data_IF_257043537649
#
_entry.id   IF_257043537649
#
_cell.length_a   1.000
_cell.length_b   1.000
_cell.length_c   1.000
_cell.angle_alpha   90.00
_cell.angle_beta   90.00
_cell.angle_gamma   90.00
#
_symmetry.space_group_name_H-M   'P 1'
#
loop_
_entity.id
_entity.type
_entity.pdbx_description
1 polymer ?
#
# COMPACT_ATOMS: atom_id res chain seq x y z
N UNK A 1 11.64 -9.10 10.97
CA UNK A 1 11.40 -9.92 9.62
C UNK A 1 11.13 -8.79 8.59
N UNK A 2 11.74 -9.38 7.78
CA UNK A 2 11.63 -8.60 6.32
C UNK A 2 10.18 -9.31 5.58
N UNK A 3 9.27 -8.23 5.27
CA UNK A 3 8.23 -8.08 4.91
C UNK A 3 8.33 -8.31 3.33
N UNK A 4 7.90 -9.16 2.45
CA UNK A 4 7.77 -8.97 1.19
C UNK A 4 6.85 -8.76 0.53
N UNK A 5 6.74 -7.51 -0.32
CA UNK A 5 5.84 -6.24 -0.86
C UNK A 5 5.49 -7.47 -2.35
N UNK A 6 4.22 -7.76 -2.40
CA UNK A 6 4.04 -8.12 -3.69
C UNK A 6 3.66 -7.00 -4.90
N UNK A 7 3.72 -7.20 -6.04
CA UNK A 7 2.89 -5.62 -6.33
C UNK A 7 3.13 -6.26 -8.01
N UNK A 8 2.17 -5.34 -8.45
CA UNK A 8 2.15 -5.60 -10.15
C UNK A 8 2.07 -4.49 -10.80
N UNK A 9 2.59 -4.35 -12.56
CA UNK A 9 2.44 -3.36 -13.26
C UNK A 9 1.63 -3.94 -14.09
N UNK A 10 0.52 -2.98 -14.50
CA UNK A 10 0.34 -3.28 -15.98
C UNK A 10 -0.56 -1.29 -16.83
N UNK A 11 0.00 -1.59 -18.10
CA UNK A 11 -0.63 -0.87 -19.28
C UNK A 11 -1.61 -1.19 -19.37
N UNK A 12 -3.44 -0.51 -18.74
CA UNK A 12 -4.83 -1.10 -19.44
C UNK A 12 -5.36 -0.73 -20.70
N UNK A 13 -4.63 0.29 -21.17
CA UNK A 13 -5.30 0.65 -22.38
C UNK A 13 -6.60 1.07 -22.23
N UNK A 14 -6.99 1.77 -21.12
CA UNK A 14 -8.37 2.10 -20.19
C UNK A 14 -8.46 1.13 -19.19
N UNK A 15 -8.93 1.73 -18.06
CA UNK A 15 -9.87 0.83 -17.06
C UNK A 15 -10.80 0.36 -17.18
N UNK A 16 -11.92 0.91 -17.88
CA UNK A 16 -13.30 0.94 -18.46
C UNK A 16 -13.45 -0.69 -18.39
N UNK A 17 -14.58 -0.86 -17.66
CA UNK A 17 -15.18 -1.95 -18.05
C UNK A 17 -14.20 -3.04 -17.66
N UNK A 18 -12.76 -2.95 -16.88
CA UNK A 18 -12.08 -4.07 -16.14
C UNK A 18 -12.03 -4.09 -14.85
N UNK A 19 -12.84 -3.14 -14.39
CA UNK A 19 -12.63 -3.13 -12.53
C UNK A 19 -12.97 -4.28 -11.88
N UNK A 20 -14.11 -5.15 -12.62
CA UNK A 20 -14.11 -6.61 -11.96
C UNK A 20 -13.04 -7.72 -11.73
N UNK A 21 -12.49 -7.44 -13.25
CA UNK A 21 -11.27 -8.48 -13.36
C UNK A 21 -9.65 -8.32 -12.68
N UNK A 22 -9.60 -5.96 -12.34
CA UNK A 22 -8.36 -6.27 -11.64
C UNK A 22 -8.63 -5.95 -9.96
N UNK A 23 -10.23 -6.04 -9.99
CA UNK A 23 -10.19 -6.19 -8.33
C UNK A 23 -10.04 -7.56 -7.92
N UNK A 24 -10.65 -8.87 -8.72
CA UNK A 24 -9.71 -10.15 -8.44
C UNK A 24 -8.86 -10.31 -8.36
N UNK A 25 -8.08 -10.07 -9.66
CA UNK A 25 -6.50 -10.01 -9.78
C UNK A 25 -5.77 -9.49 -8.62
N UNK A 26 -6.06 -8.54 -8.14
CA UNK A 26 -5.65 -8.07 -6.42
C UNK A 26 -5.54 -8.89 -5.44
N UNK A 27 -6.89 -9.94 -5.20
CA UNK A 27 -7.31 -10.69 -4.48
C UNK A 27 -6.71 -11.90 -4.21
N UNK A 28 -6.83 -11.88 -5.69
CA UNK A 28 -6.03 -13.89 -6.15
C UNK A 28 -4.80 -14.20 -6.09
N UNK A 29 -3.92 -12.57 -6.43
CA UNK A 29 -2.58 -12.69 -5.93
C UNK A 29 -1.87 -11.77 -4.80
N UNK A 30 -2.98 -11.86 -4.29
CA UNK A 30 -2.23 -10.91 -2.55
C UNK A 30 -1.83 -10.05 -2.68
N UNK A 31 -1.69 -8.98 -3.92
CA UNK A 31 -0.89 -7.74 -3.96
C UNK A 31 -1.21 -6.89 -3.01
N UNK A 32 -0.22 -6.20 -2.57
CA UNK A 32 -0.32 -4.86 -1.78
C UNK A 32 0.34 -3.69 -2.53
N UNK A 33 0.43 -3.88 -4.16
CA UNK A 33 0.20 -2.82 -4.82
C UNK A 33 -0.48 -3.47 -6.54
N UNK A 34 -1.23 -2.44 -7.18
CA UNK A 34 -1.35 -2.72 -8.22
C UNK A 34 -0.80 -1.31 -8.98
N UNK A 35 -0.21 -1.15 -9.79
CA UNK A 35 0.54 0.29 -10.74
C UNK A 35 -0.42 -0.17 -12.32
N UNK A 36 -0.87 1.05 -12.83
CA UNK A 36 -1.27 1.38 -13.68
C UNK A 36 -1.09 2.03 -14.58
N UNK A 37 -0.74 1.87 -16.08
CA UNK A 37 -0.56 2.90 -16.84
C UNK A 37 -2.11 3.44 -17.80
N UNK A 38 -2.12 3.84 -18.55
CA UNK A 38 -2.91 4.03 -19.34
C UNK A 38 -4.71 4.13 -18.92
N UNK A 39 -4.66 4.37 -17.73
CA UNK A 39 -5.78 4.68 -17.24
C UNK A 39 -7.36 4.91 -17.54
N UNK A 40 -6.80 6.20 -18.55
CA UNK A 40 -7.80 7.03 -19.17
C UNK A 40 -8.62 7.43 -18.52
N UNK A 41 -8.79 7.65 -17.34
CA UNK A 41 -9.59 8.35 -16.21
C UNK A 41 -9.67 9.44 -16.33
N UNK A 42 -10.97 9.78 -16.37
CA UNK A 42 -11.24 11.17 -16.40
C UNK A 42 -10.77 12.24 -15.24
N UNK A 43 -10.65 13.75 -14.85
CA UNK A 43 -10.56 14.19 -14.03
C UNK A 43 -11.60 14.31 -13.05
N UNK A 44 -12.02 14.32 -11.96
CA UNK A 44 -12.83 14.24 -10.60
C UNK A 44 -14.39 12.36 -11.58
N UNK A 45 -13.96 11.75 -12.28
CA UNK A 45 -14.36 10.90 -12.71
C UNK A 45 -13.90 9.75 -11.80
N UNK A 46 -14.65 8.84 -10.51
CA UNK A 46 -13.72 7.83 -9.65
C UNK A 46 -14.29 6.47 -9.87
N UNK A 47 -15.57 6.15 -10.39
CA UNK A 47 -16.65 4.73 -10.45
C UNK A 47 -15.65 3.72 -10.75
N UNK A 48 -14.81 4.06 -11.98
CA UNK A 48 -13.92 2.83 -11.97
C UNK A 48 -13.02 2.30 -11.22
N UNK A 49 -12.23 3.42 -10.36
CA UNK A 49 -11.11 3.21 -9.65
C UNK A 49 -11.81 2.34 -8.31
N UNK A 50 -13.10 3.36 -7.87
CA UNK A 50 -14.00 2.98 -6.76
C UNK A 50 -14.09 1.21 -6.54
N UNK A 51 -14.58 0.68 -7.85
CA UNK A 51 -14.73 -0.63 -8.18
C UNK A 51 -13.41 -1.15 -8.32
N UNK A 52 -12.62 -1.42 -8.79
CA UNK A 52 -11.29 -1.84 -8.80
C UNK A 52 -10.50 -2.23 -7.05
N UNK A 53 -10.55 -0.96 -6.53
CA UNK A 53 -10.09 -0.59 -5.06
C UNK A 53 -10.55 -2.21 -3.96
N UNK A 54 -10.23 -2.91 -4.06
CA UNK A 54 -10.75 -3.72 -2.38
C UNK A 54 -10.90 -3.28 -1.31
N UNK A 55 -11.80 -3.65 -0.36
CA UNK A 55 -11.47 -3.37 0.77
C UNK A 55 -10.36 -3.73 1.44
N UNK A 56 -10.03 -2.60 2.01
CA UNK A 56 -8.36 -2.65 2.81
C UNK A 56 -7.16 -2.20 1.35
N UNK A 57 -7.91 -1.29 0.55
CA UNK A 57 -7.12 -0.91 -0.34
C UNK A 57 -7.03 0.60 -0.19
N UNK A 58 -6.24 1.56 -0.89
CA UNK A 58 -6.50 2.94 -0.91
C UNK A 58 -5.89 3.22 -2.54
N UNK A 59 -6.14 4.00 -3.19
CA UNK A 59 -5.78 4.67 -4.23
C UNK A 59 -4.71 5.80 -4.71
N UNK A 60 -3.82 5.73 -5.48
CA UNK A 60 -3.84 7.62 -5.29
C UNK A 60 -3.80 7.67 -7.11
N UNK A 61 -3.75 8.40 -7.82
CA UNK A 61 -3.88 8.45 -9.35
C UNK A 61 -3.76 10.25 -9.83
N UNK A 62 -3.19 10.08 -11.02
CA UNK A 62 -2.47 11.22 -11.86
C UNK A 62 -3.72 10.80 -13.48
N UNK A 63 -5.04 11.71 -13.26
CA UNK A 63 -5.02 11.63 -14.76
C UNK A 63 -4.83 12.25 -15.86
N UNK A 64 -5.04 11.98 -16.79
CA UNK A 64 -4.42 13.40 -18.07
C UNK A 64 -5.35 14.05 -18.11
N UNK A 65 -4.93 15.26 -18.29
CA UNK A 65 -6.23 16.56 -18.09
C UNK A 65 -7.37 16.84 -19.56
N UNK A 66 -6.19 16.38 -20.79
CA UNK A 66 -7.12 16.35 -21.95
C UNK A 66 -6.31 15.32 -23.09
N UNK A 67 -7.64 15.37 -23.91
CA UNK A 67 -7.41 14.29 -25.09
C UNK A 67 -7.61 12.59 -24.28
N UNK A 68 -7.54 11.98 -25.56
CA UNK A 68 -7.78 10.51 -25.06
C UNK A 68 -6.24 9.95 -24.78
N UNK A 69 -6.29 8.83 -24.15
CA UNK A 69 -5.10 7.99 -23.33
C UNK A 69 -4.49 8.66 -22.27
N UNK A 70 -3.27 8.15 -22.18
CA UNK A 70 -2.85 8.39 -21.07
C UNK A 70 -3.45 7.98 -19.13
N UNK A 71 -2.70 8.27 -18.37
CA UNK A 71 -3.16 8.75 -16.98
C UNK A 71 -2.33 7.45 -16.08
N UNK A 72 -2.47 7.79 -15.00
CA UNK A 72 -1.38 6.21 -13.99
C UNK A 72 -2.28 6.81 -12.87
N UNK A 73 -2.20 5.06 -12.43
CA UNK A 73 -2.64 5.23 -11.12
C UNK A 73 -2.15 4.13 -10.32
N UNK A 74 -1.96 3.95 -8.60
CA UNK A 74 -1.55 3.26 -7.74
C UNK A 74 -2.32 2.42 -6.80
N UNK A 75 -2.87 1.70 -6.90
CA UNK A 75 -3.56 1.24 -5.97
C UNK A 75 -2.64 -0.07 -4.83
N UNK A 76 -3.32 0.54 -3.73
CA UNK A 76 -1.95 0.64 -2.09
C UNK A 76 -2.97 0.34 -1.39
N UNK A 77 -2.05 -1.50 -0.76
CA UNK A 77 -2.57 -1.42 0.26
C UNK A 77 -2.90 -0.42 2.00
N UNK A 78 -3.80 -0.45 2.48
CA UNK A 78 -4.19 0.91 3.18
C UNK A 78 -3.04 0.52 4.51
N UNK A 79 -2.69 -0.29 4.66
CA UNK A 79 -1.39 -0.47 5.99
C UNK A 79 -0.10 0.20 5.16
N UNK A 80 0.02 0.55 4.10
CA UNK A 80 1.16 1.15 3.83
C UNK A 80 0.97 2.62 3.47
N UNK A 81 1.66 3.04 4.14
CA UNK A 81 1.74 4.81 3.90
C UNK A 81 2.52 5.00 2.97
N UNK A 82 1.77 5.56 1.96
CA UNK A 82 2.62 6.41 0.56
C UNK A 82 1.84 8.03 0.62
N UNK A 83 3.29 8.69 0.30
CA UNK A 83 3.64 9.98 0.61
C UNK A 83 3.69 10.59 -1.28
N UNK A 84 2.89 11.50 -1.72
CA UNK A 84 3.17 11.85 -2.77
C UNK A 84 4.33 12.73 -2.48
N UNK A 85 5.25 12.69 -3.47
CA UNK A 85 6.49 13.64 -3.99
C UNK A 85 5.93 14.79 -5.02
N UNK A 86 5.91 15.92 -5.58
CA UNK A 86 5.45 17.00 -5.71
C UNK A 86 6.81 17.03 -6.61
N UNK A 87 7.25 16.65 -7.96
CA UNK A 87 8.28 16.44 -8.68
C UNK A 87 7.26 17.43 -10.27
N UNK A 88 8.11 18.55 -10.69
CA UNK A 88 7.41 18.99 -11.59
C UNK A 88 6.99 18.20 -13.26
N UNK A 89 5.44 18.42 -13.94
CA UNK A 89 5.43 17.46 -15.20
C UNK A 89 6.30 17.89 -16.13
N UNK A 90 7.03 16.34 -16.94
CA UNK A 90 7.91 16.27 -17.91
C UNK A 90 7.02 16.75 -18.76
N UNK A 91 7.95 17.21 -20.19
CA UNK A 91 6.81 17.08 -21.63
C UNK A 91 7.26 16.26 -22.20
N UNK A 92 7.88 14.91 -21.80
CA UNK A 92 8.09 13.89 -22.75
C UNK A 92 7.68 13.11 -22.40
N UNK A 93 7.11 12.85 -21.28
CA UNK A 93 6.09 11.59 -20.19
C UNK A 93 5.65 11.97 -19.10
N UNK A 94 4.08 11.28 -18.60
CA UNK A 94 3.64 11.17 -17.33
C UNK A 94 4.45 10.90 -16.76
N UNK A 95 4.59 10.39 -15.24
CA UNK A 95 4.45 10.23 -13.87
C UNK A 95 4.10 10.08 -12.80
N UNK A 96 3.79 9.40 -12.10
CA UNK A 96 3.20 9.62 -10.68
C UNK A 96 4.42 8.75 -9.59
N UNK A 97 4.92 10.09 -8.14
CA UNK A 97 6.18 9.43 -7.86
C UNK A 97 5.61 9.86 -6.88
N UNK A 98 5.40 8.73 -5.28
CA UNK A 98 5.41 8.48 -3.89
C UNK A 98 6.51 7.94 -3.70
N UNK A 99 7.06 8.25 -1.95
CA UNK A 99 7.27 7.47 -1.04
C UNK A 99 6.63 6.31 0.22
N UNK A 100 7.49 5.76 -0.06
CA UNK A 100 6.68 5.07 1.63
C UNK A 100 7.60 4.58 2.36
N UNK A 101 7.05 4.75 3.51
CA UNK A 101 7.86 5.02 4.58
C UNK A 101 7.96 3.63 4.78
N UNK A 102 9.29 3.92 5.79
CA UNK A 102 9.97 2.71 6.70
C UNK A 102 11.69 2.94 7.07
N UNK A 103 12.47 1.77 7.72
CA UNK A 103 13.16 2.15 8.06
C UNK A 103 14.49 2.67 6.74
N UNK A 104 13.92 2.00 5.89
CA UNK A 104 14.78 2.60 4.81
C UNK A 104 13.79 3.24 3.85
N UNK A 105 13.66 4.40 3.26
CA UNK A 105 12.84 4.93 2.86
C UNK A 105 12.83 4.76 0.95
N UNK A 106 11.64 4.34 0.56
CA UNK A 106 11.47 3.36 -0.76
C UNK A 106 10.80 5.14 -1.72
N UNK A 107 11.52 5.08 -2.72
CA UNK A 107 10.61 5.91 -3.39
C UNK A 107 10.10 5.37 -4.95
N UNK A 108 9.19 5.49 -5.03
CA UNK A 108 8.51 4.70 -6.17
C UNK A 108 7.91 5.51 -7.44
N UNK A 109 8.72 5.36 -8.31
CA UNK A 109 7.80 6.53 -9.71
C UNK A 109 7.30 5.47 -10.70
N UNK A 110 6.06 5.59 -11.26
CA UNK A 110 5.38 5.04 -12.06
C UNK A 110 5.65 6.08 -13.64
N UNK A 111 6.06 5.35 -14.56
CA UNK A 111 6.13 6.38 -15.94
C UNK A 111 5.74 6.04 -17.16
N UNK A 112 5.07 6.58 -17.65
CA UNK A 112 3.89 6.29 -19.17
C UNK A 112 5.08 7.40 -19.93
N UNK A 113 5.55 7.03 -20.96
CA UNK A 113 5.85 7.69 -22.15
C UNK A 113 5.17 7.64 -23.11
N UNK A 114 4.58 8.45 -23.87
CA UNK A 114 3.68 8.29 -25.29
C UNK A 114 3.95 7.72 -25.74
N UNK A 115 3.87 7.25 -27.34
CA UNK A 115 4.52 6.00 -28.16
C UNK A 115 5.39 6.82 -29.41
N UNK A 116 4.99 8.60 -29.38
CA UNK A 116 5.26 9.23 -30.68
C UNK A 116 6.72 9.80 -29.63
N UNK A 117 7.55 9.59 -30.40
CA UNK A 117 9.16 9.78 -30.37
C UNK A 117 9.11 11.24 -30.14
N UNK A 118 9.81 11.80 -28.61
CA UNK A 118 9.92 13.35 -28.35
C UNK A 118 11.26 12.67 -27.57
N UNK A 119 12.13 14.46 -28.34
CA UNK A 119 13.77 14.23 -28.59
C UNK A 119 14.47 14.75 -27.10
N UNK A 120 13.32 15.23 -26.43
CA UNK A 120 13.59 15.51 -24.92
C UNK A 120 13.27 14.23 -23.61
N UNK A 121 13.25 13.40 -24.48
CA UNK A 121 12.45 12.22 -23.37
C UNK A 121 14.09 11.77 -22.94
N UNK A 122 15.07 11.50 -23.30
CA UNK A 122 16.19 11.49 -22.86
C UNK A 122 16.71 12.17 -21.45
N UNK A 123 16.98 13.59 -22.00
CA UNK A 123 17.35 14.47 -21.19
C UNK A 123 16.08 14.55 -19.69
N UNK A 124 14.88 14.75 -20.65
CA UNK A 124 13.78 14.53 -19.19
C UNK A 124 13.81 13.12 -18.01
N UNK A 125 14.16 12.11 -18.36
CA UNK A 125 14.43 10.95 -17.61
C UNK A 125 15.92 11.03 -17.05
N UNK A 126 16.81 11.89 -17.54
CA UNK A 126 18.03 11.63 -16.33
C UNK A 126 17.77 13.12 -15.31
N UNK A 127 17.57 13.74 -16.19
CA UNK A 127 16.95 15.01 -15.20
C UNK A 127 16.03 14.24 -13.78
N UNK A 128 15.11 13.30 -13.85
CA UNK A 128 14.16 12.71 -13.52
C UNK A 128 14.34 11.92 -12.60
N UNK A 129 15.74 10.61 -12.94
CA UNK A 129 16.42 10.10 -12.17
C UNK A 129 17.64 10.68 -11.29
N UNK A 130 18.10 11.61 -11.67
CA UNK A 130 19.19 12.67 -10.61
C UNK A 130 18.35 12.95 -9.43
N UNK A 131 16.88 13.54 -9.83
CA UNK A 131 16.17 13.88 -8.72
C UNK A 131 15.75 12.95 -7.38
N UNK A 132 15.28 11.57 -8.12
CA UNK A 132 14.91 10.79 -7.44
C UNK A 132 16.27 9.91 -6.90
N UNK A 133 17.06 10.31 -7.13
CA UNK A 133 18.31 9.24 -6.80
C UNK A 133 18.72 10.37 -5.36
N UNK A 134 18.59 11.58 -5.48
CA UNK A 134 18.90 12.55 -4.41
C UNK A 134 17.93 12.84 -2.79
N UNK A 135 16.29 12.00 -3.17
CA UNK A 135 15.32 11.86 -2.32
C UNK A 135 15.61 10.66 -1.78
N UNK A 136 16.33 9.46 -2.12
CA UNK A 136 16.57 8.08 -1.63
C UNK A 136 17.62 7.24 -2.25
N UNK A 137 18.30 6.86 -1.52
CA UNK A 137 19.47 5.66 -2.06
C UNK A 137 18.33 4.52 -2.36
N UNK A 138 17.44 4.30 -2.67
CA UNK A 138 16.37 2.90 -2.73
C UNK A 138 15.20 3.36 -4.06
N UNK A 139 15.20 3.45 -4.72
CA UNK A 139 14.04 3.90 -5.92
C UNK A 139 13.83 2.93 -6.92
N UNK A 140 12.37 2.34 -6.95
CA UNK A 140 11.92 1.64 -7.84
C UNK A 140 10.93 2.58 -9.05
N UNK A 141 11.65 2.17 -9.94
CA UNK A 141 11.48 2.89 -11.14
C UNK A 141 10.56 1.34 -12.01
N UNK A 142 9.15 2.07 -12.55
CA UNK A 142 8.95 1.23 -13.60
C UNK A 142 7.70 1.90 -14.76
N UNK A 143 7.39 1.51 -15.48
CA UNK A 143 6.20 1.70 -16.44
C UNK A 143 6.04 1.38 -17.32
N UNK A 144 5.20 1.36 -18.53
CA UNK A 144 5.39 1.78 -19.72
C UNK A 144 6.29 2.58 -20.83
N UNK A 145 7.61 2.43 -21.47
CA UNK A 145 8.28 2.95 -22.37
C UNK A 145 8.12 3.03 -23.10
N UNK A 146 7.56 2.47 -23.64
CA UNK A 146 7.53 2.60 -25.61
C UNK A 146 8.38 2.36 -25.92
N UNK A 147 9.10 1.71 -25.99
CA UNK A 147 10.68 1.69 -26.55
C UNK A 147 11.33 -0.37 -26.52
N UNK A 148 10.91 -0.35 -27.67
CA UNK A 148 11.40 -1.92 -27.98
C UNK A 148 12.71 -1.95 -27.51
N UNK A 149 13.39 -2.36 -26.40
CA UNK A 149 14.27 -2.50 -25.25
C UNK A 149 15.28 -3.45 -25.33
N UNK A 150 14.68 -4.80 -26.02
CA UNK A 150 14.75 -6.00 -26.71
C UNK A 150 16.05 -5.97 -28.19
N UNK A 151 15.69 -5.01 -28.66
CA UNK A 151 15.73 -4.80 -30.07
C UNK A 151 17.72 -4.43 -30.58
N UNK A 152 18.25 -5.10 -30.32
CA UNK A 152 19.88 -4.81 -30.65
C UNK A 152 20.44 -3.81 -31.73
N UNK A 153 19.21 -3.39 -32.57
CA UNK A 153 19.75 -2.67 -33.79
C UNK A 153 19.42 -1.15 -33.29
N UNK A 154 18.30 -1.00 -32.07
CA UNK A 154 17.47 0.81 -32.39
C UNK A 154 19.03 1.29 -31.12
N UNK A 155 19.69 2.54 -31.43
CA UNK A 155 20.58 2.95 -31.09
C UNK A 155 19.92 3.77 -29.91
N UNK A 156 18.75 4.40 -29.75
CA UNK A 156 17.70 4.61 -28.91
C UNK A 156 17.07 3.98 -27.91
N UNK A 157 16.59 2.69 -27.68
CA UNK A 157 17.32 1.88 -26.66
C UNK A 157 18.59 1.71 -25.96
N UNK A 158 20.20 1.54 -27.02
CA UNK A 158 21.18 1.39 -26.16
C UNK A 158 21.61 2.87 -25.61
N UNK A 159 21.07 4.26 -25.81
CA UNK A 159 21.15 5.26 -25.10
C UNK A 159 20.20 5.49 -24.22
N UNK A 160 19.17 4.79 -24.15
CA UNK A 160 18.29 4.67 -23.13
C UNK A 160 19.11 3.71 -21.75
N UNK A 161 19.22 2.87 -21.54
CA UNK A 161 19.93 1.85 -21.08
C UNK A 161 21.34 2.43 -20.58
N UNK A 162 22.31 3.41 -21.16
CA UNK A 162 23.43 3.81 -20.88
C UNK A 162 22.71 5.18 -20.11
N UNK A 163 21.51 5.53 -20.01
CA UNK A 163 21.39 6.48 -19.39
C UNK A 163 20.74 6.07 -17.72
N UNK A 164 20.07 4.96 -17.76
CA UNK A 164 19.92 4.06 -16.76
C UNK A 164 21.08 3.54 -16.05
N UNK A 165 22.13 3.56 -16.79
CA UNK A 165 23.33 2.89 -15.47
C UNK A 165 24.41 4.04 -15.56
N UNK A 166 23.82 4.76 -16.06
CA UNK A 166 25.01 6.44 -15.52
C UNK A 166 24.59 6.81 -14.02
N UNK A 167 22.71 6.13 -14.01
CA UNK A 167 22.17 6.80 -13.11
C UNK A 167 21.89 5.61 -11.85
N UNK A 168 23.04 5.12 -11.69
CA UNK A 168 22.92 3.62 -10.99
C UNK A 168 21.79 2.91 -10.88
N UNK A 169 20.88 2.51 -12.02
CA UNK A 169 19.52 2.27 -12.13
C UNK A 169 19.65 0.74 -12.95
N UNK A 170 19.43 -0.81 -12.40
CA UNK A 170 18.92 -1.59 -13.24
C UNK A 170 17.72 -1.92 -13.59
N UNK A 171 17.91 -2.27 -15.08
CA UNK A 171 16.69 -2.49 -15.24
C UNK A 171 16.44 -4.88 -14.72
N UNK A 172 15.94 -5.02 -14.51
CA UNK A 172 15.13 -6.22 -14.84
C UNK A 172 14.36 -6.94 -15.38
N UNK A 173 13.72 -6.68 -16.74
CA UNK A 173 12.62 -7.52 -17.36
C UNK A 173 13.55 -8.23 -18.67
N UNK A 174 13.54 -9.07 -18.70
CA UNK A 174 13.74 -10.30 -19.44
C UNK A 174 13.01 -10.75 -20.78
N UNK A 175 11.61 -10.94 -20.55
CA UNK A 175 10.84 -11.25 -21.22
C UNK A 175 9.68 -10.42 -21.92
N UNK A 176 9.00 -10.74 -23.20
CA UNK A 176 8.23 -10.17 -23.67
C UNK A 176 6.86 -9.43 -22.80
N UNK A 177 6.70 -8.19 -22.31
CA UNK A 177 6.06 -8.29 -22.07
C UNK A 177 4.73 -7.15 -22.64
N UNK A 178 4.64 -7.19 -23.85
CA UNK A 178 3.50 -7.23 -25.16
C UNK A 178 3.55 -8.20 -25.62
N UNK A 179 1.79 -8.66 -26.07
CA UNK A 179 1.04 -10.02 -26.98
C UNK A 179 1.87 -10.07 -28.51
N UNK A 180 2.52 -8.94 -29.15
CA UNK A 180 3.69 -9.00 -30.04
C UNK A 180 4.85 -9.12 -29.81
N UNK A 181 5.64 -9.76 -28.55
CA UNK A 181 6.52 -10.29 -28.20
C UNK A 181 7.95 -9.26 -27.35
N UNK A 182 7.53 -7.88 -27.55
CA UNK A 182 8.48 -7.26 -27.35
C UNK A 182 8.70 -6.69 -25.66
N UNK A 183 9.46 -6.00 -25.29
CA UNK A 183 9.61 -5.47 -24.18
C UNK A 183 9.89 -3.91 -23.94
N UNK A 184 8.25 -3.19 -23.57
CA UNK A 184 7.75 -2.33 -23.68
C UNK A 184 8.27 -1.82 -21.98
N UNK A 185 7.14 -2.17 -21.03
CA UNK A 185 7.43 -2.17 -20.01
C UNK A 185 8.21 -2.35 -19.01
N UNK A 186 9.05 -2.06 -18.31
CA UNK A 186 10.20 -2.10 -17.80
C UNK A 186 10.16 -2.14 -16.06
N UNK A 187 10.99 -2.66 -15.42
CA UNK A 187 11.14 -2.62 -13.97
C UNK A 187 12.38 -2.64 -13.93
N UNK A 188 12.72 -0.91 -13.16
CA UNK A 188 14.22 -0.69 -13.00
C UNK A 188 14.22 -0.50 -11.47
N UNK A 189 15.77 -0.44 -11.25
CA UNK A 189 15.95 0.05 -9.66
C UNK A 189 16.93 0.38 -9.01
N UNK A 190 17.56 1.39 -8.26
CA UNK A 190 18.44 1.09 -7.69
C UNK A 190 18.41 1.02 -5.87
N UNK A 191 19.57 0.40 -5.66
CA UNK A 191 19.31 0.25 -3.56
C UNK A 191 18.30 -0.45 -3.53
N UNK A 192 18.26 -1.40 -4.03
CA UNK A 192 16.79 -2.64 -4.02
C UNK A 192 17.03 -3.93 -5.04
N UNK A 193 16.47 -5.20 -4.49
CA UNK A 193 16.68 -6.47 -4.80
C UNK A 193 15.16 -6.59 -5.33
N UNK A 194 15.04 -6.99 -6.79
CA UNK A 194 13.64 -7.52 -7.19
C UNK A 194 13.78 -9.27 -7.24
N UNK A 195 12.78 -9.77 -6.79
CA UNK A 195 12.71 -11.07 -6.84
C UNK A 195 11.23 -11.77 -7.45
N UNK A 196 11.19 -12.79 -7.45
CA UNK A 196 10.08 -13.59 -8.31
C UNK A 196 9.42 -12.73 -9.69
N UNK A 197 10.09 -11.94 -10.53
CA UNK A 197 9.55 -11.36 -11.36
C UNK A 197 8.91 -12.33 -12.71
N UNK A 198 8.02 -11.92 -13.26
CA UNK A 198 7.05 -12.77 -14.32
C UNK A 198 6.15 -12.06 -14.55
N UNK A 199 5.41 -12.61 -15.73
CA UNK A 199 4.41 -12.00 -16.38
C UNK A 199 3.01 -12.85 -16.60
N UNK A 200 1.81 -12.18 -16.80
CA UNK A 200 0.39 -12.89 -16.59
C UNK A 200 -0.44 -12.32 -17.83
N UNK A 201 -0.85 -12.82 -18.36
CA UNK A 201 -1.60 -12.12 -19.56
C UNK A 201 -3.19 -12.39 -18.83
N UNK A 202 -3.75 -11.18 -18.43
CA UNK A 202 -4.92 -11.11 -18.14
C UNK A 202 -6.05 -10.73 -18.77
N UNK A 203 -5.98 -10.87 -20.58
CA UNK A 203 -6.72 -10.59 -21.66
C UNK A 203 -7.22 -9.40 -21.08
N UNK A 204 -7.14 -8.40 -20.86
CA UNK A 204 -7.91 -6.51 -20.23
C UNK A 204 -7.10 -6.04 -21.28
N UNK A 205 -6.02 -5.73 -21.78
CA UNK A 205 -5.32 -5.23 -23.04
C UNK A 205 -3.97 -6.13 -23.52
N UNK A 206 -3.24 -5.53 -24.52
CA UNK A 206 -2.27 -6.10 -25.37
C UNK A 206 -0.85 -6.45 -24.59
N UNK A 207 -0.77 -5.88 -23.51
CA UNK A 207 0.10 -5.92 -23.04
C UNK A 207 -0.10 -7.05 -21.24
N UNK A 208 0.81 -7.18 -20.88
CA UNK A 208 1.19 -8.47 -20.08
C UNK A 208 1.09 -7.85 -18.47
N UNK A 209 0.77 -8.26 -17.43
CA UNK A 209 0.73 -8.02 -15.91
C UNK A 209 2.08 -8.33 -15.23
N UNK A 210 2.86 -7.62 -15.21
CA UNK A 210 4.32 -7.92 -15.02
C UNK A 210 3.99 -8.18 -13.15
N UNK A 211 4.35 -9.03 -12.66
CA UNK A 211 4.21 -9.65 -10.89
C UNK A 211 5.77 -9.49 -10.33
N UNK A 212 6.07 -8.54 -9.17
CA UNK A 212 7.14 -8.48 -8.71
C UNK A 212 6.76 -9.01 -7.20
N UNK A 213 8.22 -9.35 -6.67
CA UNK A 213 8.36 -9.22 -5.22
C UNK A 213 9.68 -8.05 -4.41
N UNK A 214 8.73 -7.32 -3.88
CA UNK A 214 10.12 -6.09 -3.31
C UNK A 214 10.08 -6.67 -1.81
N UNK A 215 11.47 -6.39 -1.47
CA UNK A 215 12.21 -6.45 -0.06
C UNK A 215 12.37 -5.11 0.37
N UNK A 216 11.20 -4.51 1.12
CA UNK A 216 11.64 -3.58 2.16
C UNK A 216 11.30 -3.60 3.57
N UNK A 217 12.74 -3.46 3.94
CA UNK A 217 12.80 -3.37 5.73
C UNK A 217 11.21 -2.30 5.66
N UNK A 218 9.59 -3.14 5.91
CA UNK A 218 9.05 -2.05 6.49
C UNK A 218 8.71 -1.87 7.95
N UNK A 219 8.57 -1.17 8.57
CA UNK A 219 8.57 -1.05 9.93
C UNK A 219 7.55 -2.18 10.68
N UNK A 220 8.06 -3.06 11.69
CA UNK A 220 7.46 -4.20 12.33
C UNK A 220 5.97 -3.47 12.25
N UNK A 221 4.30 -4.44 11.67
CA UNK A 221 3.54 -3.57 11.80
C UNK A 221 2.66 -3.61 13.36
N UNK A 222 2.68 -2.44 13.92
CA UNK A 222 2.63 -2.37 15.56
C UNK A 222 1.32 -3.19 15.59
N UNK A 223 1.47 -4.50 16.47
CA UNK A 223 0.74 -5.17 16.88
C UNK A 223 -0.49 -4.49 17.83
N UNK A 224 -1.84 -4.36 17.12
CA UNK A 224 -3.04 -3.87 17.92
C UNK A 224 -3.08 -4.58 18.88
N UNK A 225 -3.57 -4.48 19.87
CA UNK A 225 -3.66 -5.30 21.08
C UNK A 225 -5.03 -4.63 21.39
N UNK A 226 -6.28 -5.65 21.94
CA UNK A 226 -7.74 -5.13 22.68
C UNK A 226 -7.17 -4.99 24.16
N UNK A 227 -6.81 -3.63 24.62
CA UNK A 227 -7.12 -3.77 26.44
C UNK A 227 -8.38 -3.81 26.85
N UNK A 228 -8.40 -4.58 28.14
CA UNK A 228 -9.88 -3.94 29.11
C UNK A 228 -9.16 -3.33 29.66
N UNK A 229 -9.84 -2.25 30.22
CA UNK A 229 -9.72 -0.86 31.28
C UNK A 229 -10.88 -1.37 32.02
N UNK A 230 -11.19 -0.40 33.44
CA UNK A 230 -11.94 0.09 34.30
C UNK A 230 -12.08 1.13 34.66
N UNK A 231 -13.13 2.50 34.17
CA UNK A 231 -12.90 4.08 34.93
C UNK A 231 -12.82 3.73 36.16
N UNK A 232 -11.86 3.01 37.16
CA UNK A 232 -12.01 3.11 38.14
C UNK A 232 -12.08 5.01 39.38
N UNK A 233 -11.08 5.34 38.55
CA UNK A 233 -10.98 7.11 38.82
C UNK A 233 -12.47 7.90 39.45
N UNK A 234 -13.54 7.17 38.15
CA UNK A 234 -14.49 8.29 38.46
C UNK A 234 -15.64 7.72 39.26
N UNK A 235 -15.00 6.59 40.10
CA UNK A 235 -15.93 5.86 41.10
C UNK A 235 -16.02 7.23 42.36
N UNK A 236 -16.93 7.20 42.74
CA UNK A 236 -16.94 8.24 44.00
C UNK A 236 -16.93 7.58 45.17
N UNK A 237 -16.12 7.70 46.39
CA UNK A 237 -16.63 7.02 47.21
C UNK A 237 -17.89 6.63 47.81
N UNK A 238 -18.23 7.42 47.71
CA UNK A 238 -20.21 7.56 48.39
C UNK A 238 -20.97 6.10 47.66
N UNK A 239 -20.75 6.41 46.47
CA UNK A 239 -21.73 5.65 45.52
C UNK A 239 -21.03 3.80 45.49
N UNK A 240 -19.83 3.88 45.98
CA UNK A 240 -19.60 2.36 46.34
C UNK A 240 -19.96 2.21 47.44
N UNK A 241 -19.81 2.78 48.69
CA UNK A 241 -20.61 2.78 49.72
C UNK A 241 -22.21 2.25 50.08
N UNK A 242 -22.44 3.13 49.08
CA UNK A 242 -23.98 3.00 49.19
C UNK A 242 -24.47 1.74 48.24
N UNK A 243 -23.46 1.51 47.17
CA UNK A 243 -24.19 0.07 46.26
C UNK A 243 -23.57 -1.30 47.69
N UNK A 244 -22.46 -1.26 47.76
CA UNK A 244 -22.09 -2.62 49.03
C UNK A 244 -23.36 -2.35 49.99
N UNK A 245 -23.81 -1.18 50.69
CA UNK A 245 -25.01 -1.45 51.77
C UNK A 245 -26.12 -1.82 50.80
N UNK A 246 -26.78 -1.56 49.72
CA UNK A 246 -27.70 -2.26 48.76
C UNK A 246 -27.74 -3.11 48.85
N UNK A 247 -26.66 -3.57 48.05
CA UNK A 247 -26.37 -5.05 48.07
C UNK A 247 -26.55 -5.82 49.17
N UNK A 248 -25.55 -5.82 49.80
CA UNK A 248 -26.07 -6.43 51.24
C UNK A 248 -27.25 -6.49 52.23
N UNK A 249 -27.67 -5.53 52.29
CA UNK A 249 -29.31 -5.20 52.25
C UNK A 249 -30.12 -6.43 51.66
N UNK A 250 -29.99 -6.25 50.51
CA UNK A 250 -30.80 -7.58 49.83
C UNK A 250 -30.53 -8.75 49.52
N UNK A 251 -29.26 -8.92 49.71
CA UNK A 251 -29.03 -10.63 49.69
C UNK A 251 -27.55 -10.48 51.14
N UNK A 252 -28.16 -10.80 51.76
CA UNK A 252 -27.41 -11.02 53.45
C UNK A 252 -26.73 -12.03 52.93
N UNK A 253 -25.51 -12.37 54.10
CA UNK A 253 -24.19 -13.24 54.25
C UNK A 253 -24.82 -14.18 54.31
N UNK A 254 -24.55 -15.68 53.65
CA UNK A 254 -25.16 -16.93 54.35
C UNK A 254 -25.06 -17.05 55.84
N UNK A 255 -25.35 -17.72 56.60
CA UNK A 255 -25.27 -18.63 57.94
C UNK A 255 -24.81 -19.47 57.44
N UNK A 256 -23.32 -19.77 57.02
CA UNK A 256 -22.75 -20.37 56.86
C UNK A 256 -21.27 -20.63 58.38
N UNK A 257 -20.83 -22.15 58.40
CA UNK A 257 -19.33 -22.01 59.08
C UNK A 257 -18.46 -22.15 58.12
N UNK A 258 -18.43 -22.46 57.27
CA UNK A 258 -18.11 -22.76 55.53
C UNK A 258 -17.01 -21.26 55.71
N UNK A 259 -15.68 -21.00 55.77
CA UNK A 259 -15.09 -19.85 55.59
C UNK A 259 -14.75 -19.53 54.13
N UNK A 260 -14.61 -20.27 53.21
CA UNK A 260 -14.70 -20.39 51.90
C UNK A 260 -16.02 -19.87 50.90
N UNK A 261 -16.94 -20.46 51.52
CA UNK A 261 -18.73 -19.91 51.08
C UNK A 261 -19.06 -18.12 51.52
N UNK A 262 -18.68 -17.99 53.17
CA UNK A 262 -18.69 -16.67 53.12
C UNK A 262 -17.43 -15.66 52.20
N UNK A 263 -16.49 -16.02 52.22
CA UNK A 263 -15.35 -15.44 51.64
C UNK A 263 -15.85 -15.35 49.86
N UNK A 264 -16.26 -16.49 49.27
CA UNK A 264 -16.77 -16.10 47.79
C UNK A 264 -18.21 -15.04 47.96
N UNK A 265 -19.29 -15.06 48.78
CA UNK A 265 -20.00 -14.12 49.11
C UNK A 265 -19.59 -12.58 49.34
N UNK A 266 -18.53 -12.45 50.03
CA UNK A 266 -17.72 -11.29 50.01
C UNK A 266 -17.30 -10.68 48.84
N UNK A 267 -16.14 -11.68 47.95
CA UNK A 267 -15.85 -11.36 46.70
C UNK A 267 -16.48 -11.33 45.41
N UNK A 268 -17.78 -11.73 45.30
CA UNK A 268 -18.72 -11.81 44.23
C UNK A 268 -19.72 -10.92 44.41
N UNK A 269 -19.98 -10.51 45.97
CA UNK A 269 -20.70 -9.49 45.75
C UNK A 269 -19.51 -7.72 45.85
N UNK A 270 -18.43 -7.40 45.88
CA UNK A 270 -17.70 -6.61 45.84
C UNK A 270 -17.50 -6.57 44.08
N UNK A 271 -17.27 -7.35 43.23
CA UNK A 271 -17.36 -8.00 41.62
C UNK A 271 -18.64 -7.87 40.82
N UNK A 272 -19.65 -7.78 41.59
CA UNK A 272 -20.75 -7.21 41.68
C UNK A 272 -21.10 -5.44 41.60
N UNK A 273 -20.61 -4.90 42.66
CA UNK A 273 -20.67 -3.92 42.76
C UNK A 273 -19.49 -3.29 41.92
N UNK A 274 -18.53 -3.45 41.59
CA UNK A 274 -17.69 -3.24 40.84
C UNK A 274 -17.66 -3.21 39.69
N UNK A 275 -19.04 -4.11 38.65
CA UNK A 275 -19.21 -4.44 37.54
C UNK A 275 -20.39 -3.32 36.99
N UNK A 276 -20.87 -3.12 38.10
CA UNK A 276 -22.51 -2.02 38.29
C UNK A 276 -21.46 -0.59 37.80
N UNK A 277 -20.70 -0.67 39.00
CA UNK A 277 -20.02 0.92 39.22
C UNK A 277 -19.10 1.47 37.79
N UNK A 278 -18.13 0.16 37.68
CA UNK A 278 -17.47 0.67 36.53
C UNK A 278 -17.38 -0.41 35.60
N UNK A 279 -17.92 -0.69 34.61
CA UNK A 279 -17.76 -1.75 33.54
C UNK A 279 -16.75 -1.87 32.48
N UNK A 280 -16.44 -3.16 32.46
CA UNK A 280 -15.41 -3.61 31.61
C UNK A 280 -15.08 -2.59 30.57
N UNK A 281 -14.45 -1.95 29.75
CA UNK A 281 -14.89 -1.73 28.44
C UNK A 281 -13.38 -2.20 27.93
N UNK A 282 -13.59 -2.45 26.34
CA UNK A 282 -12.03 -2.74 25.55
C UNK A 282 -11.85 -1.54 24.61
N UNK A 283 -10.50 -1.26 24.45
CA UNK A 283 -9.96 -0.53 23.37
C UNK A 283 -9.26 -1.07 22.95
N UNK A 284 -8.80 -1.02 21.32
CA UNK A 284 -8.22 -1.25 20.61
C UNK A 284 -7.11 -0.03 20.48
N UNK A 285 -5.39 -0.88 20.79
CA UNK A 285 -4.80 0.28 21.30
C UNK A 285 -3.21 -0.07 20.44
N UNK A 286 -2.12 0.48 20.27
CA UNK A 286 -1.45 0.37 19.38
C UNK A 286 -0.06 0.87 20.50
N UNK A 287 1.20 0.32 20.97
CA UNK A 287 2.04 0.93 21.78
C UNK A 287 3.50 0.92 21.29
N UNK A 288 3.96 2.17 21.65
CA UNK A 288 5.61 2.53 21.32
C UNK A 288 6.12 2.26 22.59
N UNK A 289 7.23 0.72 22.67
CA UNK A 289 8.12 1.02 24.13
C UNK A 289 9.34 2.18 23.22
N UNK A 290 9.47 2.85 24.20
CA UNK A 290 10.53 4.26 23.93
C UNK A 290 11.76 3.85 24.70
#
# INVERSE_FOLDING_TARGET
MQRHLRAALLNTRSIHNKSHILNEFIKDNNLDFLYLTETWQKPLDYFSLNQITPAGFTYIDKPRPQGQGGGIAAIIRKEIKATIIPIPDASSFEHLIFKLSGPTPLVTAIIYRPPKPNPSFLSDLSDILTQLSAISPSVLLFGDFNIHIDDPTCKYASEFKETLHCCNFSQHINFPTHSRGHILDLVCSTGLTIHHLSSLNLHVSDHLAIIMDINIPIPAQKQKRTITYRHLKSISPSAITASITCKMSVSPPPLSENLSELVDYYNSTLSFCLNELAPTKTKNVSFIHS
#
